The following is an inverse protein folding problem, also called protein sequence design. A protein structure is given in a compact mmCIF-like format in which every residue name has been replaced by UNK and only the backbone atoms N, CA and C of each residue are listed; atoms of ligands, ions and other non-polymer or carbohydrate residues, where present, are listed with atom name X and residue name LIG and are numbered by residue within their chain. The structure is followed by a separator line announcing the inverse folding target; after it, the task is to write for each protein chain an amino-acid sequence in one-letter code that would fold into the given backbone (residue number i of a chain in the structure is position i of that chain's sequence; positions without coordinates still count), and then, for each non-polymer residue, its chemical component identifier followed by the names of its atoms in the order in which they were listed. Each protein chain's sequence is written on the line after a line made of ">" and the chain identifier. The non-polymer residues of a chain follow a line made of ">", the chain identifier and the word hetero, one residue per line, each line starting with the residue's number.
data_IF_087663472891
#
_entry.id   IF_087663472891
#
_cell.length_a   1.000
_cell.length_b   1.000
_cell.length_c   1.000
_cell.angle_alpha   90.00
_cell.angle_beta   90.00
_cell.angle_gamma   90.00
#
_symmetry.space_group_name_H-M   'P 1'
#
loop_
_entity.id
_entity.type
_entity.pdbx_description
1 polymer ?
#
# COMPACT_ATOMS: atom_id res chain seq x y z
N UNK A 1 -15.84 -48.37 3.45
CA UNK A 1 -14.58 -47.00 4.35
C UNK A 1 -14.83 -46.03 2.96
N UNK A 2 -15.17 -45.89 2.21
CA UNK A 2 -14.66 -44.62 0.81
C UNK A 2 -16.06 -43.81 0.92
N UNK A 3 -17.13 -44.25 1.42
CA UNK A 3 -18.52 -43.28 1.08
C UNK A 3 -18.97 -42.68 2.55
N UNK A 4 -18.09 -43.11 3.74
CA UNK A 4 -17.95 -42.20 5.00
C UNK A 4 -17.13 -40.53 5.11
N UNK A 5 -15.77 -40.97 4.12
CA UNK A 5 -15.10 -39.32 3.82
C UNK A 5 -15.69 -38.44 3.05
N UNK A 6 -17.29 -38.94 2.32
CA UNK A 6 -17.46 -37.84 1.68
C UNK A 6 -18.20 -37.66 2.07
N UNK A 7 -19.37 -38.01 3.16
CA UNK A 7 -19.79 -37.03 4.44
C UNK A 7 -19.49 -36.12 5.12
N UNK A 8 -18.02 -36.15 5.45
CA UNK A 8 -17.54 -35.02 6.26
C UNK A 8 -16.87 -33.63 5.49
N UNK A 9 -16.85 -34.00 4.32
CA UNK A 9 -16.74 -32.81 3.44
C UNK A 9 -17.69 -32.00 2.76
N UNK A 10 -18.71 -32.52 3.29
CA UNK A 10 -20.38 -31.51 2.70
C UNK A 10 -20.24 -29.85 3.72
N UNK A 11 -19.38 -29.21 2.98
CA UNK A 11 -18.46 -27.38 2.95
C UNK A 11 -19.83 -27.22 2.94
N UNK A 12 -20.73 -27.37 3.70
CA UNK A 12 -21.63 -25.72 3.77
C UNK A 12 -21.34 -24.74 2.71
N UNK A 13 -21.52 -24.02 2.00
CA UNK A 13 -21.16 -22.56 1.35
C UNK A 13 -21.05 -21.80 1.98
N UNK A 14 -20.17 -20.96 2.59
CA UNK A 14 -20.45 -19.86 2.88
C UNK A 14 -21.46 -20.09 4.50
N UNK A 15 -20.76 -20.37 5.68
CA UNK A 15 -21.45 -20.45 6.61
C UNK A 15 -21.97 -19.25 7.14
N UNK A 16 -23.63 -19.16 6.94
CA UNK A 16 -24.46 -18.02 8.09
C UNK A 16 -23.84 -17.33 8.24
N UNK A 17 -22.94 -17.46 9.71
CA UNK A 17 -21.94 -16.94 10.56
C UNK A 17 -21.07 -15.63 10.18
N UNK A 18 -20.51 -16.65 8.73
CA UNK A 18 -19.83 -16.09 7.82
C UNK A 18 -19.78 -14.59 7.42
N UNK A 19 -21.20 -14.67 6.83
CA UNK A 19 -21.84 -13.56 5.93
C UNK A 19 -21.98 -12.53 7.22
N UNK A 20 -22.84 -12.97 8.49
CA UNK A 20 -22.89 -12.06 9.48
C UNK A 20 -22.13 -10.84 10.25
N UNK A 21 -21.33 -11.61 10.10
CA UNK A 21 -19.82 -11.05 10.83
C UNK A 21 -19.27 -10.05 9.77
N UNK A 22 -19.26 -10.72 8.11
CA UNK A 22 -18.97 -9.60 6.99
C UNK A 22 -20.14 -8.07 7.09
N UNK A 23 -21.17 -8.86 7.45
CA UNK A 23 -22.10 -7.19 7.24
C UNK A 23 -22.74 -6.73 9.01
N UNK A 24 -22.07 -7.02 10.02
CA UNK A 24 -21.82 -6.46 10.65
C UNK A 24 -20.75 -5.41 10.64
N UNK A 25 -19.61 -5.95 10.12
CA UNK A 25 -18.50 -5.27 9.68
C UNK A 25 -18.73 -4.30 8.98
N UNK A 26 -19.43 -4.06 7.97
CA UNK A 26 -19.67 -2.97 7.49
C UNK A 26 -20.97 -2.15 7.55
N UNK A 27 -21.77 -2.53 8.58
CA UNK A 27 -23.07 -1.86 9.57
C UNK A 27 -22.30 -0.52 10.70
N UNK A 28 -21.20 -1.37 11.38
CA UNK A 28 -20.03 -0.70 11.98
C UNK A 28 -19.16 0.46 11.43
N UNK A 29 -18.76 -0.29 10.11
CA UNK A 29 -18.07 0.92 9.14
C UNK A 29 -18.93 1.94 9.03
N UNK A 30 -19.94 1.79 8.33
CA UNK A 30 -20.90 2.87 8.03
C UNK A 30 -21.63 3.75 9.13
N UNK A 31 -21.87 3.00 10.19
CA UNK A 31 -22.49 4.14 11.50
C UNK A 31 -21.22 5.03 11.80
N UNK A 32 -19.33 4.48 11.53
CA UNK A 32 -18.46 5.55 12.27
C UNK A 32 -18.50 6.35 10.87
N UNK A 33 -18.18 6.52 9.73
CA UNK A 33 -18.47 7.24 8.70
C UNK A 33 -19.56 8.56 8.49
N UNK A 34 -20.96 7.52 8.84
CA UNK A 34 -21.62 8.73 9.25
C UNK A 34 -21.88 9.49 10.36
N UNK A 35 -21.33 8.67 11.61
CA UNK A 35 -21.26 9.56 12.92
C UNK A 35 -19.88 10.86 12.70
N UNK A 36 -18.48 10.36 12.28
CA UNK A 36 -17.69 11.55 11.63
C UNK A 36 -18.15 12.56 10.87
N UNK A 37 -19.00 11.89 9.87
CA UNK A 37 -19.33 13.33 8.68
C UNK A 37 -20.63 14.08 9.17
N UNK A 38 -21.64 13.43 10.51
CA UNK A 38 -22.27 14.59 11.12
C UNK A 38 -21.60 15.10 12.42
N UNK A 39 -20.60 14.83 13.08
CA UNK A 39 -19.99 15.51 13.63
C UNK A 39 -18.81 16.47 13.13
N UNK A 40 -18.31 16.47 11.83
CA UNK A 40 -17.53 17.63 10.92
C UNK A 40 -18.95 18.36 9.96
N UNK A 41 -20.19 18.72 11.17
CA UNK A 41 -20.67 20.55 10.91
C UNK A 41 -19.74 21.32 11.17
N UNK A 42 -18.82 21.72 11.10
CA UNK A 42 -17.92 23.09 10.62
C UNK A 42 -17.94 23.56 9.88
N UNK A 43 -19.05 24.19 9.31
CA UNK A 43 -19.30 24.74 7.59
C UNK A 43 -18.51 25.68 7.04
N UNK A 44 -17.02 25.70 7.21
CA UNK A 44 -16.10 26.27 6.48
C UNK A 44 -14.72 25.60 5.60
N UNK A 45 -14.88 25.95 4.68
CA UNK A 45 -13.66 25.13 3.73
C UNK A 45 -12.34 25.36 3.81
N UNK A 46 -12.43 26.48 4.65
CA UNK A 46 -10.86 26.89 5.70
C UNK A 46 -10.45 26.09 6.82
N UNK A 47 -12.03 25.35 7.48
CA UNK A 47 -11.29 24.15 8.44
C UNK A 47 -11.14 23.18 7.97
N UNK A 48 -11.54 22.80 6.99
CA UNK A 48 -11.42 21.37 6.47
C UNK A 48 -9.42 21.38 5.63
N UNK A 49 -9.13 22.83 5.08
CA UNK A 49 -7.31 22.78 4.79
C UNK A 49 -7.01 23.54 6.02
N UNK A 50 -7.46 24.09 7.12
CA UNK A 50 -6.72 24.29 8.38
C UNK A 50 -6.63 23.68 9.33
N UNK A 51 -7.53 22.35 9.28
CA UNK A 51 -7.29 21.64 10.58
C UNK A 51 -5.76 20.82 10.19
N UNK A 52 -5.42 20.97 9.11
CA UNK A 52 -3.97 20.38 8.85
C UNK A 52 -2.84 21.23 9.54
N UNK A 53 -3.62 21.90 10.93
CA UNK A 53 -2.13 22.55 11.70
C UNK A 53 -1.96 21.45 12.62
N UNK A 54 -3.08 20.58 12.93
CA UNK A 54 -3.41 19.73 13.94
C UNK A 54 -3.65 18.39 14.08
N UNK A 55 -3.38 17.81 13.02
CA UNK A 55 -4.27 16.50 12.38
C UNK A 55 -2.63 16.11 12.58
N UNK A 56 -2.67 14.81 14.37
CA UNK A 56 -1.96 14.09 14.51
C UNK A 56 -1.02 12.94 13.02
N UNK A 57 0.18 12.99 13.54
CA UNK A 57 0.67 12.08 12.25
C UNK A 57 0.21 10.72 12.21
N UNK A 58 -0.61 10.31 13.13
CA UNK A 58 -0.68 9.20 13.14
C UNK A 58 -2.19 8.71 12.26
N UNK A 59 -3.33 9.66 12.14
CA UNK A 59 -4.29 9.32 11.16
C UNK A 59 -3.73 10.06 10.07
N UNK A 60 -2.94 10.83 9.56
CA UNK A 60 -2.43 11.05 8.23
C UNK A 60 -1.18 9.53 7.93
N UNK A 61 -1.04 8.62 8.66
CA UNK A 61 -0.08 7.58 8.26
C UNK A 61 -0.97 6.76 7.74
N UNK A 62 -1.79 6.34 8.89
CA UNK A 62 -2.90 5.56 8.55
C UNK A 62 -3.75 5.81 7.47
N UNK A 63 -4.01 6.67 6.80
CA UNK A 63 -4.67 6.54 5.56
C UNK A 63 -4.03 6.52 4.62
N UNK A 64 -2.94 7.26 3.91
CA UNK A 64 -1.54 6.84 3.30
C UNK A 64 -1.54 5.42 2.89
N UNK A 65 -1.55 4.56 4.16
CA UNK A 65 -1.18 3.15 4.33
C UNK A 65 -2.27 2.23 4.13
N UNK A 66 -3.51 2.99 4.13
CA UNK A 66 -5.12 2.51 3.99
C UNK A 66 -5.10 2.86 2.49
N UNK A 67 -4.63 3.60 1.72
CA UNK A 67 -4.74 4.01 0.37
C UNK A 67 -3.69 3.48 -0.34
N UNK A 68 -2.65 2.88 0.54
CA UNK A 68 -1.57 2.10 -0.87
C UNK A 68 -1.77 0.67 -0.54
N UNK A 69 -1.94 0.10 0.76
CA UNK A 69 -2.53 -1.36 0.22
C UNK A 69 -3.81 -1.46 0.51
N UNK A 70 -3.83 -2.32 -0.26
CA UNK A 70 -5.48 -2.80 -1.02
C UNK A 70 -5.17 -4.44 -0.44
N UNK A 71 -6.87 -4.93 -1.31
CA UNK A 71 -7.04 -6.49 -1.12
C UNK A 71 -6.24 -6.69 -2.07
N UNK A 72 -5.90 -6.55 -3.18
CA UNK A 72 -4.52 -7.10 -4.19
C UNK A 72 -3.01 -6.94 -3.78
N UNK A 73 -3.04 -6.74 -2.92
CA UNK A 73 -1.53 -6.49 -2.19
C UNK A 73 -1.73 -8.19 -1.24
N UNK A 74 -3.02 -8.34 -0.42
CA UNK A 74 -3.51 -9.53 0.23
C UNK A 74 -3.39 -10.77 -0.58
N UNK A 75 -4.24 -10.68 -1.10
CA UNK A 75 -5.04 -11.50 -2.35
C UNK A 75 -3.73 -11.49 -3.95
N UNK A 76 -2.71 -11.15 -3.44
CA UNK A 76 -2.20 -11.25 -4.29
C UNK A 76 -0.57 -11.94 -3.67
N UNK A 77 -0.19 -11.52 -2.78
CA UNK A 77 0.99 -11.79 -1.66
C UNK A 77 0.55 -13.13 -1.53
N UNK A 78 -0.87 -13.68 -0.65
CA UNK A 78 -1.05 -14.99 -0.26
C UNK A 78 -1.29 -16.44 -1.27
N UNK A 79 -1.91 -15.49 -2.69
CA UNK A 79 -1.91 -16.51 -3.65
C UNK A 79 -0.55 -16.75 -4.39
N UNK A 80 -0.27 -16.03 -4.55
CA UNK A 80 1.70 -16.45 -4.93
C UNK A 80 3.00 -17.01 -3.63
N UNK A 81 2.27 -16.71 -3.09
CA UNK A 81 3.32 -17.60 -1.55
C UNK A 81 2.47 -18.50 -1.37
N UNK A 82 1.03 -19.02 -1.50
CA UNK A 82 0.65 -20.52 -2.13
C UNK A 82 1.26 -21.44 -2.68
N UNK A 83 1.24 -20.68 -4.13
CA UNK A 83 1.69 -21.46 -5.46
C UNK A 83 3.27 -21.61 -5.74
N UNK A 84 3.81 -20.40 -5.14
CA UNK A 84 5.49 -20.75 -5.39
C UNK A 84 6.06 -20.47 -3.64
N UNK A 85 5.87 -20.88 -2.90
CA UNK A 85 6.13 -20.60 -1.51
C UNK A 85 6.82 -19.45 -0.52
N UNK A 86 8.14 -19.52 0.09
CA UNK A 86 8.73 -18.51 0.50
C UNK A 86 9.67 -17.83 -0.54
N UNK A 87 9.75 -18.08 -1.96
CA UNK A 87 10.22 -17.77 -3.06
C UNK A 87 9.50 -16.83 -3.29
N UNK A 88 8.16 -16.54 -3.17
CA UNK A 88 7.93 -14.70 -3.60
C UNK A 88 8.68 -13.95 -2.67
N UNK A 89 9.00 -14.00 -1.17
CA UNK A 89 9.60 -13.10 -0.43
C UNK A 89 11.04 -13.04 -1.11
N UNK A 90 11.88 -13.54 -1.86
CA UNK A 90 12.94 -13.30 -2.36
C UNK A 90 12.90 -11.82 -3.80
N UNK A 91 11.79 -11.75 -4.39
CA UNK A 91 11.36 -11.05 -5.09
C UNK A 91 11.12 -9.37 -4.57
N UNK A 92 10.28 -9.34 -3.61
CA UNK A 92 10.14 -8.18 -2.53
C UNK A 92 11.80 -8.16 -2.07
N UNK A 93 12.56 -8.79 -2.03
CA UNK A 93 14.05 -8.50 -0.87
C UNK A 93 15.10 -8.22 -2.14
N UNK A 94 14.67 -8.58 -3.31
CA UNK A 94 15.60 -8.07 -4.50
C UNK A 94 15.21 -6.66 -5.32
N UNK A 95 13.75 -6.12 -4.91
CA UNK A 95 13.29 -5.07 -5.11
C UNK A 95 13.66 -4.07 -4.22
N UNK A 96 13.43 -4.33 -2.67
CA UNK A 96 14.45 -3.41 -1.92
C UNK A 96 16.07 -2.87 -2.20
N UNK A 97 16.52 -3.90 -2.70
CA UNK A 97 17.98 -4.30 -3.32
C UNK A 97 17.77 -3.14 -4.13
N UNK A 98 17.19 -3.40 -5.28
CA UNK A 98 16.90 -2.05 -6.48
C UNK A 98 16.57 -0.75 -5.83
N UNK A 99 15.64 -0.69 -5.08
CA UNK A 99 15.02 0.55 -4.56
C UNK A 99 16.25 1.31 -3.90
N UNK A 100 16.97 0.65 -3.44
CA UNK A 100 18.06 1.37 -2.77
C UNK A 100 19.39 1.73 -3.37
N UNK A 101 19.96 1.05 -4.28
CA UNK A 101 20.64 0.82 -5.64
C UNK A 101 20.54 2.54 -6.70
N UNK A 102 18.87 2.43 -7.20
CA UNK A 102 19.05 3.29 -7.89
C UNK A 102 19.12 4.90 -8.10
N UNK A 103 18.90 5.05 -7.00
CA UNK A 103 19.10 6.75 -6.51
C UNK A 103 20.53 7.02 -6.48
N UNK A 104 21.21 6.25 -6.19
CA UNK A 104 22.99 6.27 -6.40
C UNK A 104 23.64 6.17 -7.62
N UNK A 105 22.89 5.40 -8.08
CA UNK A 105 23.09 5.38 -9.83
C UNK A 105 22.67 6.31 -10.50
N UNK A 106 21.65 7.10 -10.36
CA UNK A 106 21.26 7.68 -11.03
C UNK A 106 22.16 9.74 -10.52
N UNK A 107 22.10 9.46 -9.52
CA UNK A 107 23.36 10.84 -8.95
C UNK A 107 24.92 10.52 -9.55
N UNK A 108 25.34 9.38 -9.92
CA UNK A 108 26.59 8.82 -10.29
C UNK A 108 26.78 9.39 -12.13
N UNK A 109 25.40 9.19 -12.64
CA UNK A 109 24.76 9.49 -13.58
C UNK A 109 24.88 11.06 -14.45
N UNK A 110 24.54 11.40 -13.30
CA UNK A 110 24.52 13.24 -13.11
C UNK A 110 25.43 13.47 -13.02
N UNK A 111 26.43 13.34 -12.17
CA UNK A 111 28.13 13.53 -11.98
C UNK A 111 28.66 13.73 -13.00
N UNK A 112 28.97 12.18 -13.38
CA UNK A 112 29.51 12.11 -14.84
C UNK A 112 29.16 12.45 -15.77
N UNK A 113 27.73 12.74 -16.21
CA UNK A 113 27.52 13.61 -17.65
C UNK A 113 28.00 14.93 -17.14
N UNK A 114 27.79 16.07 -16.17
CA UNK A 114 28.00 17.16 -15.43
C UNK A 114 29.60 17.62 -15.63
N UNK A 115 30.25 16.19 -14.94
CA UNK A 115 31.83 16.53 -15.55
C UNK A 115 32.19 16.48 -17.26
N UNK A 116 31.93 15.50 -17.64
CA UNK A 116 32.13 15.95 -19.32
C UNK A 116 31.63 16.78 -19.91
N UNK A 117 30.65 17.30 -19.83
CA UNK A 117 29.75 18.82 -19.99
C UNK A 117 30.62 19.93 -19.53
N UNK A 118 30.88 20.33 -18.51
CA UNK A 118 31.96 21.24 -17.82
C UNK A 118 33.33 21.19 -18.30
N UNK A 119 33.84 19.95 -18.62
CA UNK A 119 34.80 19.82 -19.38
C UNK A 119 34.81 20.16 -20.94
N UNK A 120 33.75 20.03 -21.86
CA UNK A 120 33.84 20.35 -23.04
C UNK A 120 33.63 22.00 -23.13
N UNK A 121 33.02 22.43 -21.86
CA UNK A 121 32.56 23.83 -21.82
C UNK A 121 33.85 24.88 -21.30
N UNK A 122 34.69 24.42 -20.48
CA UNK A 122 36.26 24.62 -20.24
C UNK A 122 37.13 24.79 -21.52
N UNK A 123 37.05 23.91 -22.06
CA UNK A 123 37.94 23.52 -23.19
C UNK A 123 37.45 24.99 -24.75
N UNK A 124 36.55 25.13 -24.90
CA UNK A 124 35.98 26.30 -25.66
C UNK A 124 36.29 27.49 -25.20
N UNK A 125 36.35 27.44 -23.75
CA UNK A 125 37.07 29.20 -23.46
C UNK A 125 38.65 29.30 -23.66
N UNK A 126 39.39 28.10 -23.62
CA UNK A 126 40.30 28.46 -23.79
C UNK A 126 40.79 28.26 -25.45
N UNK A 127 40.48 29.18 -26.18
CA UNK A 127 40.95 29.24 -27.89
C UNK A 127 39.91 30.55 -27.80
#
# INVERSE_FOLDING_TARGET
>A
MEKEKLLIYEHNGLSRDDITVIFIYFVILMLISIYTGYKSKKGTISEYFLAGRFITWLPVGASLFASNIGSEHFIGLSGSGAASGIAVGAFEFNKIQQMLYTPLKIQQLYDHNYAFFSGQIANKNLF
#
